data_IF_335098293579
#
_entry.id   IF_335098293579
#
_cell.length_a   1.000
_cell.length_b   1.000
_cell.length_c   1.000
_cell.angle_alpha   90.00
_cell.angle_beta   90.00
_cell.angle_gamma   90.00
#
_symmetry.space_group_name_H-M   'P 1'
#
loop_
_entity.id
_entity.type
_entity.pdbx_description
1 polymer ?
#
# COMPACT_ATOMS: atom_id res chain seq x y z
N UNK A 1 -4.16 -23.50 -23.36
CA UNK A 1 -3.01 -23.91 -22.42
C UNK A 1 -1.51 -22.54 -22.43
N UNK A 2 -1.50 -21.92 -21.35
CA UNK A 2 -0.32 -21.05 -21.15
C UNK A 2 0.81 -21.46 -21.75
N UNK A 3 1.45 -20.58 -22.64
CA UNK A 3 2.47 -20.62 -22.94
C UNK A 3 3.72 -20.57 -21.98
N UNK A 4 4.67 -21.81 -22.29
CA UNK A 4 6.14 -21.93 -21.21
C UNK A 4 6.95 -20.63 -21.31
N UNK A 5 6.74 -19.84 -22.13
CA UNK A 5 7.09 -18.59 -21.56
C UNK A 5 6.67 -17.55 -20.77
N UNK A 6 5.31 -17.74 -20.76
CA UNK A 6 4.50 -17.30 -19.79
C UNK A 6 4.85 -17.60 -18.34
N UNK A 7 4.68 -18.89 -18.41
CA UNK A 7 5.03 -19.56 -16.72
C UNK A 7 6.15 -18.74 -16.40
N UNK A 8 7.22 -18.86 -17.03
CA UNK A 8 8.39 -19.10 -17.24
C UNK A 8 8.71 -17.42 -16.58
N UNK A 9 7.71 -16.64 -16.92
CA UNK A 9 7.87 -14.79 -16.80
C UNK A 9 7.31 -14.72 -15.39
N UNK A 10 6.19 -15.49 -15.19
CA UNK A 10 5.30 -15.39 -13.69
C UNK A 10 6.23 -16.18 -13.13
N UNK A 11 7.28 -17.32 -12.83
CA UNK A 11 8.09 -17.62 -11.92
C UNK A 11 9.33 -16.62 -11.79
N UNK A 12 9.99 -15.65 -12.92
CA UNK A 12 11.19 -15.23 -12.53
C UNK A 12 10.20 -13.53 -11.86
N UNK A 13 9.09 -13.05 -12.38
CA UNK A 13 9.00 -12.13 -11.15
C UNK A 13 8.74 -12.42 -9.80
N UNK A 14 8.20 -13.63 -9.45
CA UNK A 14 8.15 -14.01 -7.97
C UNK A 14 9.73 -13.74 -7.43
N UNK A 15 10.12 -14.57 -8.08
CA UNK A 15 11.93 -14.39 -7.65
C UNK A 15 12.82 -12.67 -7.33
N UNK A 16 12.20 -11.88 -8.13
CA UNK A 16 12.96 -10.40 -8.01
C UNK A 16 11.86 -9.22 -7.09
N UNK A 17 12.94 -8.99 -6.00
CA UNK A 17 12.41 -8.32 -4.89
C UNK A 17 11.53 -7.18 -5.37
N UNK A 18 11.54 -6.80 -6.17
CA UNK A 18 11.01 -5.37 -6.89
C UNK A 18 10.31 -5.55 -8.25
N UNK A 19 8.61 -5.04 -8.25
CA UNK A 19 8.10 -5.10 -10.06
C UNK A 19 8.76 -4.48 -10.68
N UNK A 20 8.88 -4.86 -11.98
CA UNK A 20 8.85 -4.14 -13.13
C UNK A 20 8.48 -2.33 -13.49
N UNK A 21 7.53 -2.26 -12.47
CA UNK A 21 7.07 -0.74 -12.06
C UNK A 21 8.24 0.07 -11.28
N UNK A 22 9.18 -0.44 -10.78
CA UNK A 22 9.85 0.30 -10.13
C UNK A 22 11.49 0.57 -10.46
N UNK A 23 12.00 1.53 -10.50
CA UNK A 23 13.66 1.98 -10.28
C UNK A 23 14.07 1.60 -9.53
N UNK A 24 15.04 0.06 -9.42
CA UNK A 24 15.88 -0.29 -8.12
C UNK A 24 17.07 0.00 -7.95
N UNK A 25 17.55 0.75 -8.42
CA UNK A 25 18.76 1.45 -9.01
C UNK A 25 19.29 2.95 -7.86
N UNK A 26 17.89 2.93 -7.14
CA UNK A 26 18.09 4.30 -6.47
C UNK A 26 18.09 3.58 -5.09
N UNK A 27 17.46 2.27 -4.71
CA UNK A 27 17.01 1.94 -3.77
C UNK A 27 18.15 1.04 -2.72
N UNK A 28 18.82 1.93 -1.74
CA UNK A 28 20.09 1.79 -0.72
C UNK A 28 19.38 0.42 0.47
N UNK A 29 19.95 -0.96 0.00
CA UNK A 29 19.66 -1.97 0.78
C UNK A 29 20.61 -1.75 1.62
N UNK A 30 19.78 -1.86 2.97
CA UNK A 30 20.87 -1.30 4.38
C UNK A 30 21.01 -3.03 4.92
N UNK A 31 22.13 -3.71 5.31
CA UNK A 31 22.13 -4.52 5.68
C UNK A 31 22.00 -5.01 7.03
N UNK A 32 20.95 -6.11 7.16
CA UNK A 32 20.38 -6.70 8.51
C UNK A 32 21.37 -6.42 9.48
N UNK A 33 20.85 -5.90 10.69
CA UNK A 33 21.72 -6.12 12.02
C UNK A 33 22.40 -7.36 12.18
N UNK A 34 23.53 -7.76 12.73
CA UNK A 34 23.91 -9.07 12.92
C UNK A 34 22.66 -9.49 14.20
N UNK A 35 21.86 -10.39 13.62
CA UNK A 35 20.90 -11.19 14.90
C UNK A 35 21.63 -12.25 14.96
N UNK A 36 21.40 -13.34 15.77
CA UNK A 36 21.44 -14.84 16.01
C UNK A 36 20.56 -15.65 15.62
N UNK A 37 19.44 -15.02 15.09
CA UNK A 37 18.15 -15.64 14.80
C UNK A 37 17.79 -15.98 13.62
N UNK A 38 17.67 -16.34 12.62
CA UNK A 38 17.45 -16.74 11.20
C UNK A 38 16.14 -15.89 10.80
N UNK A 39 15.41 -14.69 9.85
CA UNK A 39 14.67 -14.82 9.20
C UNK A 39 13.21 -15.49 8.98
N UNK A 40 11.91 -15.28 9.73
CA UNK A 40 10.55 -15.96 9.60
C UNK A 40 10.45 -15.87 8.25
N UNK A 41 10.17 -16.91 7.73
CA UNK A 41 9.46 -17.27 6.67
C UNK A 41 7.78 -16.25 6.32
N UNK A 42 7.16 -16.24 4.81
CA UNK A 42 5.80 -16.32 5.01
C UNK A 42 4.66 -17.53 5.47
N UNK A 43 5.22 -18.91 5.81
CA UNK A 43 4.56 -19.82 5.92
C UNK A 43 4.53 -19.29 7.42
N UNK A 44 5.33 -19.03 8.37
CA UNK A 44 5.22 -18.72 10.13
C UNK A 44 3.88 -17.63 10.02
N UNK A 45 3.69 -16.91 9.27
CA UNK A 45 3.20 -16.13 9.48
C UNK A 45 2.06 -16.44 9.01
N UNK A 46 1.99 -17.19 7.55
CA UNK A 46 -0.02 -17.75 7.63
C UNK A 46 -0.27 -18.19 8.68
N UNK A 47 0.50 -19.54 8.98
CA UNK A 47 -0.05 -20.26 10.19
C UNK A 47 -0.37 -19.63 11.09
N UNK A 48 0.01 -18.74 11.71
CA UNK A 48 -0.43 -17.81 12.97
C UNK A 48 -1.64 -17.17 12.57
N UNK A 49 -1.50 -16.64 11.19
CA UNK A 49 -3.16 -15.54 11.12
C UNK A 49 -4.55 -16.97 10.69
N UNK A 50 -3.80 -18.35 9.98
CA UNK A 50 -4.72 -19.14 10.15
C UNK A 50 -5.12 -19.69 11.15
N UNK A 51 -4.66 -19.89 12.26
CA UNK A 51 -4.70 -20.07 13.63
C UNK A 51 -5.32 -19.24 14.48
N UNK A 52 -5.84 -17.46 13.85
CA UNK A 52 -6.37 -16.80 14.59
C UNK A 52 -5.55 -16.40 16.00
N UNK A 53 -4.30 -16.61 15.62
CA UNK A 53 -3.14 -16.34 16.77
C UNK A 53 -2.41 -14.27 16.21
N UNK A 54 -3.54 -13.53 16.25
CA UNK A 54 -3.00 -11.94 15.58
C UNK A 54 -1.83 -11.17 16.61
N UNK A 55 -2.19 -11.54 17.85
CA UNK A 55 -1.02 -11.14 18.57
C UNK A 55 0.13 -11.60 18.65
N UNK A 56 0.39 -12.93 18.33
CA UNK A 56 1.73 -13.39 18.04
C UNK A 56 2.44 -13.53 16.61
N UNK A 57 1.54 -13.13 15.48
CA UNK A 57 1.46 -12.78 14.08
C UNK A 57 2.43 -11.13 14.27
N UNK A 58 1.36 -10.51 15.38
CA UNK A 58 2.27 -8.91 15.22
C UNK A 58 3.47 -8.82 15.99
N UNK A 59 3.81 -9.58 16.88
CA UNK A 59 4.59 -10.01 17.40
C UNK A 59 6.34 -10.30 16.63
N UNK A 60 5.64 -11.55 15.93
CA UNK A 60 6.26 -11.69 14.30
C UNK A 60 7.28 -10.81 13.67
N UNK A 61 5.85 -9.88 13.46
CA UNK A 61 6.03 -8.55 11.89
C UNK A 61 6.89 -7.46 12.77
N UNK A 62 6.38 -7.81 14.13
CA UNK A 62 7.75 -6.01 14.51
C UNK A 62 9.28 -6.34 15.24
N UNK A 63 9.69 -8.01 14.71
CA UNK A 63 10.93 -8.81 15.21
C UNK A 63 11.38 -9.11 14.37
N UNK A 64 10.95 -9.02 13.03
CA UNK A 64 11.60 -9.93 12.15
C UNK A 64 11.63 -8.34 10.84
N UNK A 65 13.14 -7.85 10.89
CA UNK A 65 13.95 -7.07 10.14
C UNK A 65 14.35 -7.83 8.76
N UNK A 66 12.99 -7.95 8.35
CA UNK A 66 13.59 -8.37 6.43
C UNK A 66 14.33 -7.11 5.76
N UNK A 67 14.74 -7.45 5.14
CA UNK A 67 16.03 -6.70 4.06
C UNK A 67 15.19 -5.94 3.27
N UNK A 68 14.54 -4.68 2.77
CA UNK A 68 14.18 -4.01 1.66
C UNK A 68 13.84 -4.50 0.54
N UNK A 69 14.91 -5.66 -0.02
CA UNK A 69 14.76 -6.63 -1.23
C UNK A 69 15.18 -7.78 -1.18
N UNK A 70 13.98 -7.91 0.05
CA UNK A 70 13.51 -9.68 0.38
C UNK A 70 12.06 -9.44 -0.37
N UNK A 71 12.14 -10.53 -1.31
CA UNK A 71 11.42 -11.11 -2.19
C UNK A 71 9.21 -11.23 -1.50
N UNK A 72 9.44 -11.34 0.19
CA UNK A 72 8.69 -11.78 0.72
C UNK A 72 7.38 -10.72 0.83
N UNK A 73 7.79 -9.52 0.50
CA UNK A 73 6.66 -8.38 1.17
C UNK A 73 5.47 -8.30 -0.12
N UNK A 74 5.81 -8.95 -1.52
CA UNK A 74 4.59 -8.95 -1.95
C UNK A 74 3.87 -10.09 -1.27
N UNK A 75 3.75 -10.68 -0.93
CA UNK A 75 3.41 -11.92 -0.40
C UNK A 75 2.59 -11.95 0.67
N UNK A 76 3.53 -11.18 2.20
CA UNK A 76 3.36 -10.54 3.07
C UNK A 76 2.16 -9.44 3.04
N UNK A 77 2.37 -8.63 2.39
CA UNK A 77 1.64 -7.20 2.43
C UNK A 77 0.35 -7.60 1.83
N UNK A 78 0.44 -8.41 0.34
CA UNK A 78 -1.07 -9.27 -0.17
C UNK A 78 -1.87 -9.90 1.47
N UNK A 79 -1.32 -11.04 2.03
CA UNK A 79 -1.62 -11.73 2.63
C UNK A 79 -2.61 -10.42 4.37
N UNK A 80 -1.45 -9.54 4.52
CA UNK A 80 -1.69 -8.45 5.91
C UNK A 80 -3.04 -7.63 5.58
N UNK A 81 -3.12 -7.34 4.28
CA UNK A 81 -3.94 -6.32 3.55
C UNK A 81 -5.68 -7.40 3.65
N UNK A 82 -5.73 -8.55 2.67
CA UNK A 82 -6.51 -9.33 2.54
C UNK A 82 -7.17 -9.48 3.70
N UNK A 83 -6.71 -10.24 4.56
CA UNK A 83 -7.23 -10.28 6.09
C UNK A 83 -8.32 -9.79 6.51
N UNK A 84 -8.52 -8.07 6.16
CA UNK A 84 -9.71 -7.12 6.24
C UNK A 84 -10.57 -7.23 5.15
N UNK A 85 -10.92 -7.98 4.66
CA UNK A 85 -12.07 -7.90 3.62
C UNK A 85 -13.46 -8.72 4.25
N UNK A 86 -14.13 -8.23 4.24
CA UNK A 86 -15.78 -8.83 4.53
C UNK A 86 -15.72 -9.84 3.20
N UNK A 87 -16.47 -10.93 3.71
CA UNK A 87 -16.74 -12.09 2.77
C UNK A 87 -17.63 -11.38 1.63
N UNK A 88 -18.26 -10.94 2.03
CA UNK A 88 -19.36 -10.00 1.09
C UNK A 88 -18.55 -9.05 -0.10
N UNK A 89 -17.33 -9.21 0.08
CA UNK A 89 -16.55 -8.64 -0.97
C UNK A 89 -15.09 -8.97 -1.24
N UNK A 90 -15.46 -10.25 -1.21
CA UNK A 90 -13.96 -10.52 -2.00
C UNK A 90 -14.58 -10.39 -3.66
N UNK A 91 -13.48 -10.15 -3.67
CA UNK A 91 -13.27 -9.26 -5.44
C UNK A 91 -12.68 -10.73 -5.95
N UNK A 92 -13.52 -11.39 -7.20
CA UNK A 92 -13.48 -12.28 -8.09
C UNK A 92 -12.12 -11.82 -8.28
N UNK A 93 -11.21 -12.71 -9.20
CA UNK A 93 -10.19 -12.68 -10.34
C UNK A 93 -10.67 -11.64 -11.66
N UNK A 94 -10.08 -10.87 -12.16
CA UNK A 94 -10.46 -10.29 -13.07
C UNK A 94 -11.02 -9.04 -12.96
N UNK A 95 -11.93 -8.65 -11.71
CA UNK A 95 -13.04 -7.94 -11.28
C UNK A 95 -12.45 -6.18 -11.24
N UNK A 96 -11.01 -6.48 -11.22
CA UNK A 96 -10.35 -5.07 -11.95
C UNK A 96 -10.32 -4.93 -12.99
N UNK A 97 -9.98 -5.82 -13.77
CA UNK A 97 -9.75 -5.50 -15.06
C UNK A 97 -11.66 -5.10 -15.62
N UNK A 98 -12.36 -5.47 -15.26
CA UNK A 98 -13.43 -4.95 -15.53
C UNK A 98 -13.91 -3.55 -15.30
N UNK A 99 -13.81 -3.22 -14.24
CA UNK A 99 -14.08 -1.72 -13.91
C UNK A 99 -12.89 -1.22 -14.43
N UNK A 100 -11.31 -1.47 -14.96
CA UNK A 100 -10.46 -0.66 -15.42
C UNK A 100 -11.22 -0.21 -16.94
N UNK A 101 -11.57 -1.67 -17.70
CA UNK A 101 -12.85 -1.56 -18.58
C UNK A 101 -13.57 -0.16 -18.77
N UNK A 102 -14.59 -0.55 -17.22
CA UNK A 102 -15.61 0.57 -17.32
C UNK A 102 -14.96 1.83 -17.24
N UNK A 103 -14.07 2.58 -16.76
CA UNK A 103 -14.02 3.80 -16.42
C UNK A 103 -13.04 4.32 -17.39
N UNK A 104 -12.04 3.48 -18.25
CA UNK A 104 -11.05 4.01 -19.58
C UNK A 104 -11.18 3.04 -20.63
N UNK A 105 -12.26 2.18 -20.87
CA UNK A 105 -12.44 1.82 -22.01
C UNK A 105 -12.16 0.80 -22.95
N UNK A 106 -10.65 0.79 -21.81
CA UNK A 106 -9.47 -0.58 -22.14
C UNK A 106 -8.73 -0.88 -21.50
N UNK A 107 -8.11 -2.00 -21.41
CA UNK A 107 -6.81 -2.66 -20.54
C UNK A 107 -5.62 -1.91 -20.74
N UNK A 108 -5.64 -1.69 -22.07
CA UNK A 108 -4.19 -1.19 -22.67
C UNK A 108 -3.88 0.29 -21.63
N UNK A 109 -2.82 0.57 -20.90
CA UNK A 109 -2.41 1.63 -20.40
C UNK A 109 -1.84 2.88 -21.44
N UNK A 110 -2.78 3.84 -21.46
CA UNK A 110 -2.80 5.41 -22.28
C UNK A 110 -1.26 5.81 -21.98
N UNK A 111 -0.88 5.94 -22.78
CA UNK A 111 0.56 7.56 -22.55
C UNK A 111 -0.07 8.62 -22.41
N UNK A 112 -1.19 8.86 -22.64
CA UNK A 112 -1.51 10.20 -22.15
C UNK A 112 -2.14 10.22 -20.45
N UNK A 113 -1.84 11.28 -20.09
CA UNK A 113 -1.75 11.63 -18.17
C UNK A 113 -3.55 11.43 -18.21
N UNK A 114 -3.49 10.61 -17.21
CA UNK A 114 -4.89 10.48 -16.34
C UNK A 114 -4.79 11.53 -15.53
N UNK A 115 -6.22 12.22 -15.85
CA UNK A 115 -6.71 12.95 -14.43
C UNK A 115 -7.38 12.51 -13.06
N UNK A 116 -6.56 12.59 -12.16
CA UNK A 116 -6.92 12.07 -10.50
C UNK A 116 -7.88 12.60 -10.21
N UNK A 117 -8.85 11.36 -9.58
CA UNK A 117 -9.88 12.08 -8.79
C UNK A 117 -9.60 13.03 -7.61
N UNK A 118 -10.81 13.96 -7.70
CA UNK A 118 -10.25 14.95 -6.63
C UNK A 118 -10.57 14.89 -4.93
N UNK A 119 -9.95 13.77 -4.32
CA UNK A 119 -10.01 13.20 -3.20
C UNK A 119 -8.55 13.65 -2.82
N UNK A 120 -7.90 13.03 -4.41
CA UNK A 120 -6.20 13.18 -4.07
C UNK A 120 -5.93 14.55 -4.59
N UNK A 121 -4.38 14.71 -3.32
CA UNK A 121 -4.15 15.60 -2.73
C UNK A 121 -2.56 15.83 -3.83
N UNK A 122 -2.80 16.74 -5.18
CA UNK A 122 -1.27 16.67 -5.51
C UNK A 122 0.04 16.73 -5.49
N UNK A 123 0.35 17.66 -4.26
CA UNK A 123 1.18 17.91 -3.41
C UNK A 123 1.72 16.65 -2.82
N UNK A 124 1.01 15.85 -2.30
CA UNK A 124 1.41 14.85 -1.63
C UNK A 124 1.15 13.21 -2.77
N UNK A 125 1.34 13.45 -3.65
CA UNK A 125 1.60 12.51 -4.95
C UNK A 125 2.93 11.66 -5.17
N UNK A 126 3.64 11.45 -3.64
CA UNK A 126 5.14 10.20 -3.09
C UNK A 126 4.80 9.61 -4.11
N UNK A 127 5.87 9.35 -5.18
CA UNK A 127 5.79 8.23 -5.99
C UNK A 127 7.04 7.27 -5.97
N UNK A 128 7.81 7.64 -4.98
CA UNK A 128 8.86 6.95 -4.17
C UNK A 128 9.75 6.72 -5.75
N UNK A 129 10.62 5.67 -5.97
CA UNK A 129 11.00 4.68 -7.21
C UNK A 129 9.92 4.11 -8.25
N UNK A 130 8.69 4.36 -8.46
CA UNK A 130 8.09 4.44 -9.62
C UNK A 130 8.37 5.17 -10.61
N UNK A 131 8.23 4.27 -11.86
CA UNK A 131 9.33 4.39 -13.11
C UNK A 131 7.91 5.52 -13.97
N UNK A 132 8.32 5.58 -15.35
CA UNK A 132 7.00 6.82 -15.43
C UNK A 132 5.91 5.58 -15.95
N UNK A 133 6.10 4.48 -16.19
CA UNK A 133 5.33 3.49 -16.23
C UNK A 133 4.44 2.99 -14.82
N UNK A 134 5.30 2.99 -13.53
CA UNK A 134 4.17 2.38 -12.20
C UNK A 134 3.62 3.79 -12.10
N UNK A 135 4.10 4.95 -12.87
CA UNK A 135 3.36 6.02 -12.08
C UNK A 135 1.64 6.41 -12.59
N UNK A 136 1.99 5.66 -13.93
CA UNK A 136 0.92 6.10 -15.31
C UNK A 136 -0.04 4.67 -14.41
N UNK A 137 0.49 3.69 -14.13
CA UNK A 137 -0.08 2.48 -13.38
C UNK A 137 -0.78 2.65 -11.78
N UNK A 138 -0.09 3.70 -11.00
CA UNK A 138 -0.55 3.89 -9.63
C UNK A 138 -1.99 5.27 -10.31
N UNK A 139 -2.24 6.06 -11.08
CA UNK A 139 -2.64 6.66 -11.66
C UNK A 139 -3.89 5.93 -11.76
N UNK A 140 -3.95 4.86 -12.64
CA UNK A 140 -5.09 3.79 -13.04
C UNK A 140 -5.72 3.45 -11.38
N UNK A 141 -5.06 2.55 -11.05
CA UNK A 141 -5.37 2.15 -10.11
C UNK A 141 -6.38 2.94 -8.91
N UNK A 142 -5.65 4.19 -8.44
CA UNK A 142 -6.22 5.38 -7.84
C UNK A 142 -7.86 5.39 -8.05
N UNK A 143 -7.76 5.52 -9.91
CA UNK A 143 -8.98 6.53 -10.34
C UNK A 143 -10.12 5.19 -10.72
N UNK A 144 -9.72 3.91 -10.90
CA UNK A 144 -10.59 2.84 -10.56
C UNK A 144 -11.28 2.81 -8.68
N UNK A 145 -10.25 2.59 -7.90
CA UNK A 145 -10.77 3.30 -6.57
C UNK A 145 -11.92 3.87 -6.48
N UNK A 146 -11.23 5.32 -7.05
CA UNK A 146 -12.37 5.93 -6.53
C UNK A 146 -14.00 5.95 -7.16
N UNK A 147 -13.67 5.28 -8.64
CA UNK A 147 -15.06 5.03 -9.07
C UNK A 147 -15.97 4.19 -8.67
N UNK A 148 -14.62 2.84 -7.96
CA UNK A 148 -15.28 1.75 -7.26
C UNK A 148 -16.25 2.51 -5.46
N UNK A 149 -15.41 2.96 -4.98
CA UNK A 149 -15.60 3.80 -3.62
C UNK A 149 -15.63 5.49 -3.91
N UNK A 150 -17.33 5.63 -4.18
CA UNK A 150 -17.83 7.40 -4.16
C UNK A 150 -17.75 8.04 -2.67
N UNK A 151 -17.25 7.24 -1.07
CA UNK A 151 -17.63 7.72 -0.45
C UNK A 151 -15.61 8.38 0.26
N UNK A 152 -15.05 7.91 -0.87
CA UNK A 152 -13.79 8.56 -0.64
C UNK A 152 -14.30 9.83 -1.43
N UNK A 153 -14.00 10.90 -0.59
CA UNK A 153 -14.22 12.45 -0.94
C UNK A 153 -12.99 13.16 -0.32
N UNK A 154 -11.83 12.47 0.69
CA UNK A 154 -10.35 13.18 0.78
C UNK A 154 -9.89 12.16 1.36
N UNK A 155 -8.57 12.24 0.59
CA UNK A 155 -8.12 11.02 1.13
C UNK A 155 -5.95 11.27 0.54
N UNK A 156 -5.30 12.15 1.18
CA UNK A 156 -4.58 12.48 0.54
C UNK A 156 -3.18 11.30 0.78
N UNK A 157 -3.83 10.38 1.81
CA UNK A 157 -2.45 9.22 1.63
C UNK A 157 -2.82 8.16 0.85
N UNK A 158 -4.19 8.01 0.21
CA UNK A 158 -4.27 7.03 -0.70
C UNK A 158 -3.18 6.67 -1.45
N UNK A 159 -2.69 7.90 -2.47
CA UNK A 159 -1.90 7.86 -3.59
C UNK A 159 -0.38 7.36 -3.20
N UNK A 160 0.18 7.47 -1.82
CA UNK A 160 1.14 7.06 -1.69
C UNK A 160 1.05 5.83 -1.23
N UNK A 161 0.38 5.31 -0.56
CA UNK A 161 0.47 4.13 0.01
C UNK A 161 0.33 3.21 -1.57
N UNK A 162 -0.81 3.50 -2.25
CA UNK A 162 -0.69 2.88 -3.76
C UNK A 162 0.52 2.71 -4.29
N UNK A 163 1.49 3.70 -4.18
CA UNK A 163 2.43 3.59 -5.11
C UNK A 163 3.69 2.94 -4.31
N UNK A 164 3.84 2.20 -2.96
CA UNK A 164 4.29 2.19 -1.81
C UNK A 164 4.18 -0.01 -2.33
N UNK A 165 2.65 0.02 -2.40
CA UNK A 165 2.25 -1.36 -2.59
C UNK A 165 2.65 -1.88 -4.09
N UNK A 166 2.91 -0.86 -4.97
CA UNK A 166 3.24 -1.28 -6.18
C UNK A 166 4.33 -1.64 -6.44
N UNK A 167 5.23 -1.42 -5.98
CA UNK A 167 6.83 -1.62 -5.50
C UNK A 167 7.05 -3.47 -5.54
N UNK A 168 5.87 -3.71 -4.64
CA UNK A 168 6.07 -5.44 -4.72
C UNK A 168 5.21 -6.38 -4.50
N UNK A 169 3.89 -5.73 -5.80
CA UNK A 169 2.96 -6.52 -6.43
C UNK A 169 2.39 -6.03 -7.43
N UNK A 170 1.58 -6.82 -8.12
CA UNK A 170 1.09 -6.38 -9.44
C UNK A 170 -0.22 -5.21 -9.48
N UNK A 171 -0.17 -4.60 -10.25
CA UNK A 171 -1.52 -4.07 -10.46
C UNK A 171 -2.43 -4.15 -9.49
N UNK A 172 -3.05 -5.44 -10.24
CA UNK A 172 -4.59 -5.73 -10.00
C UNK A 172 -4.41 -6.08 -8.45
N UNK A 173 -3.25 -7.35 -7.97
CA UNK A 173 -3.07 -7.17 -6.22
C UNK A 173 -2.84 -5.93 -5.78
N UNK A 174 -2.38 -4.94 -6.38
CA UNK A 174 -2.38 -3.34 -5.62
C UNK A 174 -3.77 -3.09 -4.91
N UNK A 175 -4.41 -2.93 -6.20
CA UNK A 175 -5.87 -2.74 -6.18
C UNK A 175 -6.62 -3.44 -5.27
N UNK A 176 -6.80 -4.76 -5.14
CA UNK A 176 -7.12 -5.28 -4.21
C UNK A 176 -7.08 -4.74 -2.61
N UNK A 177 -5.59 -4.97 -2.65
CA UNK A 177 -4.96 -4.48 -0.89
C UNK A 177 -6.04 -3.16 -0.61
N UNK A 178 -5.73 -2.53 -1.42
CA UNK A 178 -5.93 -1.02 -2.03
C UNK A 178 -7.71 -0.60 -0.96
N UNK A 179 -8.68 -1.47 -2.00
CA UNK A 179 -9.79 -1.69 -1.89
C UNK A 179 -9.92 -2.59 -0.11
N UNK A 180 -9.40 -3.45 0.22
CA UNK A 180 -9.22 -3.86 1.40
C UNK A 180 -9.35 -3.15 2.62
N UNK A 181 -8.35 -2.08 2.38
CA UNK A 181 -7.15 -1.37 3.45
C UNK A 181 -8.71 -0.02 3.88
N UNK A 182 -9.62 0.77 2.04
CA UNK A 182 -10.53 1.46 2.61
C UNK A 182 -11.84 0.77 3.02
N UNK A 183 -12.19 -0.35 2.46
CA UNK A 183 -13.42 -0.78 3.18
C UNK A 183 -13.45 -1.53 4.87
N UNK A 184 -11.92 -1.39 5.15
CA UNK A 184 -11.96 -2.25 6.47
C UNK A 184 -12.77 -1.12 7.64
N UNK A 185 -13.73 -2.55 8.38
CA UNK A 185 -14.38 -2.11 9.37
C UNK A 185 -14.07 -2.26 10.73
N UNK A 186 -13.47 -2.96 11.05
CA UNK A 186 -12.83 -2.81 12.44
C UNK A 186 -11.53 -1.95 12.58
N UNK A 187 -10.34 -1.30 12.01
CA UNK A 187 -9.64 -0.76 11.98
C UNK A 187 -9.72 -0.08 11.22
N UNK A 188 -9.33 1.21 11.34
CA UNK A 188 -8.83 2.85 9.84
C UNK A 188 -7.35 2.77 9.59
N UNK A 189 -8.13 2.02 8.76
CA UNK A 189 -5.92 2.23 7.87
C UNK A 189 -6.04 3.48 7.02
N UNK A 190 -6.69 4.06 6.24
CA UNK A 190 -7.13 4.94 5.29
C UNK A 190 -8.14 5.89 5.73
N UNK A 191 -8.17 7.06 6.04
CA UNK A 191 -9.27 8.27 5.98
C UNK A 191 -9.53 8.10 4.60
N UNK A 192 -11.13 8.55 4.60
CA UNK A 192 -11.96 8.95 3.66
C UNK A 192 -12.48 9.89 3.13
N UNK A 193 -12.56 10.90 4.47
CA UNK A 193 -13.14 12.50 4.55
C UNK A 193 -12.29 13.03 4.92
N UNK A 194 -12.37 14.41 4.91
CA UNK A 194 -11.51 15.68 5.41
C UNK A 194 -11.83 15.73 7.05
N UNK A 195 -13.25 15.07 7.50
CA UNK A 195 -13.43 14.91 8.68
C UNK A 195 -12.92 14.24 9.42
N UNK A 196 -12.58 12.76 9.10
CA UNK A 196 -11.74 11.89 9.80
C UNK A 196 -9.96 12.27 9.54
N UNK A 197 -9.84 12.86 8.50
CA UNK A 197 -8.32 13.49 8.26
C UNK A 197 -8.37 14.14 9.58
N UNK A 198 -9.08 15.16 9.66
CA UNK A 198 -8.58 16.36 10.48
C UNK A 198 -9.14 15.59 11.80
N UNK A 199 -10.34 14.72 12.46
CA UNK A 199 -9.73 14.08 13.72
C UNK A 199 -8.67 13.08 13.77
N UNK A 200 -8.37 12.86 12.86
CA UNK A 200 -6.85 11.97 12.87
C UNK A 200 -5.70 12.85 13.51
N UNK A 201 -5.32 14.03 12.77
CA UNK A 201 -4.53 15.01 13.33
C UNK A 201 -4.51 15.20 14.67
N UNK A 202 -5.70 15.32 15.07
CA UNK A 202 -6.34 16.62 16.32
C UNK A 202 -6.35 15.18 17.29
N UNK A 203 -6.39 14.05 16.98
CA UNK A 203 -6.31 12.84 18.04
C UNK A 203 -4.62 12.79 18.20
N UNK A 204 -3.80 12.63 17.05
CA UNK A 204 -1.98 12.57 17.37
C UNK A 204 -2.11 13.59 18.27
N UNK A 205 -2.30 14.82 17.76
CA UNK A 205 -1.19 16.18 18.48
C UNK A 205 -1.81 16.18 20.10
N UNK A 206 -3.06 15.84 20.10
CA UNK A 206 -3.73 15.47 21.87
C UNK A 206 -2.58 13.91 22.83
N UNK A 207 -2.42 13.04 21.61
CA UNK A 207 -1.58 12.02 22.04
C UNK A 207 -0.30 12.78 22.09
N UNK A 208 0.70 13.44 21.24
CA UNK A 208 1.67 14.19 21.19
C UNK A 208 1.94 15.17 22.64
N UNK A 209 0.98 15.93 22.99
CA UNK A 209 0.85 16.57 24.30
C UNK A 209 1.07 16.14 25.63
N UNK A 210 0.72 15.22 25.43
CA UNK A 210 0.54 13.94 26.56
C UNK A 210 1.65 13.20 26.95
N UNK A 211 2.33 12.74 25.55
CA UNK A 211 4.13 11.60 25.83
C UNK A 211 4.82 12.29 25.12
N UNK A 212 4.66 13.50 24.25
CA UNK A 212 6.08 14.11 24.21
C UNK A 212 6.54 15.18 25.34
N UNK A 213 7.58 15.26 25.78
CA UNK A 213 8.24 16.19 26.55
C UNK A 213 8.00 17.57 25.95
N UNK A 214 7.93 18.86 26.83
CA UNK A 214 7.71 19.49 26.27
C UNK A 214 8.93 20.62 25.34
N UNK A 215 10.11 20.01 25.97
CA UNK A 215 11.29 20.33 25.30
C UNK A 215 11.35 19.89 23.60
N UNK A 216 11.15 18.96 23.51
CA UNK A 216 11.29 18.19 22.22
C UNK A 216 10.32 18.78 21.30
N UNK A 217 9.27 19.29 22.31
CA UNK A 217 8.22 19.88 21.09
C UNK A 217 8.11 21.22 20.70
N UNK A 218 8.99 22.35 21.31
CA UNK A 218 9.08 23.41 20.73
C UNK A 218 10.31 23.74 19.91
N UNK A 219 11.01 22.28 19.59
CA UNK A 219 12.03 22.55 18.48
C UNK A 219 11.68 21.67 16.95
N UNK A 220 10.39 21.38 16.98
CA UNK A 220 10.02 20.26 15.80
C UNK A 220 8.90 21.07 15.05
N UNK A 221 8.12 21.87 15.98
CA UNK A 221 6.89 22.17 15.38
C UNK A 221 6.68 23.82 14.28
N UNK A 222 7.67 24.50 14.67
CA UNK A 222 8.16 26.18 14.14
C UNK A 222 7.01 26.31 12.96
N UNK A 223 7.38 25.74 11.84
CA UNK A 223 7.58 26.10 10.13
C UNK A 223 5.57 25.59 9.71
N UNK A 224 4.65 25.12 10.78
CA UNK A 224 3.61 24.55 10.00
C UNK A 224 2.68 25.10 10.58
N UNK A 225 2.57 26.29 11.36
CA UNK A 225 1.39 27.14 11.56
C UNK A 225 1.02 28.69 10.90
N UNK A 226 1.86 29.22 9.99
CA UNK A 226 1.92 30.19 9.14
C UNK A 226 2.00 29.73 7.77
N UNK A 227 0.51 29.53 7.57
CA UNK A 227 -0.35 29.81 5.98
C UNK A 227 -1.68 29.34 6.40
N UNK A 228 -2.21 30.05 6.73
CA UNK A 228 -3.79 30.33 6.28
C UNK A 228 -4.44 31.58 7.93
#
# INVERSE_FOLDING_TARGET
MPSVLEEAAVEQEQSNSYTSLVDSTGITVVPPSPSSKPLKTIGDVTSLLQQGRKQDAKHLLRNNAWPVDSPIRGQLWSLLCMQHQTKSNSMSDGFYWDMVNQVFGSTELSDKPISLPPFVEPSHCQLYYLTHKGRSVADRVVSVLGYACPDIVYSPTIYPICALLLHYMSEEQCYHCMASLVAAKEKTFITQTKLLYEVTWKTVMQICKKHVRSEDFAANLRPLAHDE
#
